data_IF_751772126172
#
_entry.id   IF_751772126172
#
_cell.length_a   1.000
_cell.length_b   1.000
_cell.length_c   1.000
_cell.angle_alpha   90.00
_cell.angle_beta   90.00
_cell.angle_gamma   90.00
#
_symmetry.space_group_name_H-M   'P 1'
#
loop_
_entity.id
_entity.type
_entity.pdbx_description
1 polymer ?
#
# COMPACT_ATOMS: atom_id res chain seq x y z
N UNK A 1 -15.62 -2.83 -32.58
CA UNK A 1 -15.91 -3.13 -34.41
C UNK A 1 -15.30 -2.57 -35.19
N UNK A 2 -15.53 -1.03 -35.29
CA UNK A 2 -14.49 -0.55 -36.31
C UNK A 2 -13.03 -0.08 -35.69
N UNK A 3 -12.77 -0.24 -34.83
CA UNK A 3 -11.27 -0.34 -34.71
C UNK A 3 -10.43 -1.86 -34.82
N UNK A 4 -11.12 -2.80 -34.87
CA UNK A 4 -10.42 -4.29 -34.86
C UNK A 4 -10.62 -4.32 -36.74
N UNK A 5 -11.67 -4.08 -37.27
CA UNK A 5 -11.61 -3.34 -39.03
C UNK A 5 -10.68 -2.99 -39.30
N UNK A 6 -10.24 -1.74 -38.88
CA UNK A 6 -9.30 -0.71 -38.68
C UNK A 6 -7.57 -1.66 -38.72
N UNK A 7 -7.49 -1.85 -37.83
CA UNK A 7 -6.47 -2.77 -37.56
C UNK A 7 -6.06 -4.06 -38.62
N UNK A 8 -7.07 -5.04 -38.70
CA UNK A 8 -6.98 -5.58 -39.80
C UNK A 8 -6.61 -5.11 -41.40
N UNK A 9 -6.99 -3.73 -41.35
CA UNK A 9 -7.11 -2.97 -42.92
C UNK A 9 -5.90 -2.68 -43.08
N UNK A 10 -5.30 -1.91 -41.75
CA UNK A 10 -3.76 -1.20 -41.22
C UNK A 10 -2.31 -2.28 -41.20
N UNK A 11 -2.57 -2.89 -40.63
CA UNK A 11 -1.80 -4.20 -39.76
C UNK A 11 -2.07 -5.73 -40.37
N UNK A 12 -2.83 -5.87 -41.71
CA UNK A 12 -3.09 -7.59 -41.58
C UNK A 12 -3.28 -8.38 -40.68
N UNK A 13 -3.54 -7.79 -39.37
CA UNK A 13 -4.16 -8.67 -38.38
C UNK A 13 -5.56 -9.14 -38.39
N UNK A 14 -5.69 -10.76 -38.43
CA UNK A 14 -6.95 -11.19 -38.20
C UNK A 14 -7.42 -11.58 -37.12
N UNK A 15 -6.22 -12.08 -36.33
CA UNK A 15 -6.56 -12.45 -34.97
C UNK A 15 -5.95 -12.04 -34.30
N UNK A 16 -7.13 -12.25 -32.90
CA UNK A 16 -7.52 -11.40 -31.76
C UNK A 16 -6.14 -11.66 -31.00
N UNK A 17 -5.42 -13.15 -30.96
CA UNK A 17 -4.21 -13.23 -30.44
C UNK A 17 -2.55 -12.40 -30.78
N UNK A 18 -3.07 -12.54 -32.14
CA UNK A 18 -1.85 -11.72 -32.78
C UNK A 18 -1.57 -10.12 -32.74
N UNK A 19 -2.82 -9.94 -32.48
CA UNK A 19 -2.87 -8.20 -31.78
C UNK A 19 -2.40 -7.90 -30.25
N UNK A 20 -2.90 -9.14 -29.29
CA UNK A 20 -2.09 -9.10 -28.10
C UNK A 20 -0.60 -9.09 -27.86
N UNK A 21 -0.21 -9.94 -28.64
CA UNK A 21 1.36 -10.25 -28.41
C UNK A 21 2.11 -8.48 -29.24
N UNK A 22 1.21 -8.57 -30.40
CA UNK A 22 2.12 -7.08 -30.87
C UNK A 22 2.00 -6.21 -29.79
N UNK A 23 0.33 -6.21 -28.71
CA UNK A 23 0.24 -4.97 -27.72
C UNK A 23 1.16 -5.11 -26.74
N UNK A 24 1.66 -6.42 -25.78
CA UNK A 24 2.73 -7.30 -25.02
C UNK A 24 4.07 -7.00 -25.25
N UNK A 25 4.24 -6.88 -26.71
CA UNK A 25 6.10 -6.76 -27.27
C UNK A 25 5.51 -5.47 -26.99
N UNK A 26 5.31 -4.87 -27.26
CA UNK A 26 5.10 -2.93 -27.74
C UNK A 26 5.30 -2.84 -26.19
N UNK A 27 4.35 -3.02 -25.22
CA UNK A 27 4.65 -3.06 -23.64
C UNK A 27 5.98 -3.09 -22.87
N UNK A 28 6.53 -4.15 -23.14
CA UNK A 28 7.56 -4.62 -22.81
C UNK A 28 9.12 -3.87 -23.69
N UNK A 29 8.97 -3.68 -25.04
CA UNK A 29 9.99 -3.02 -25.29
C UNK A 29 9.76 -1.52 -24.78
N UNK A 30 8.76 -0.68 -24.64
CA UNK A 30 8.74 0.71 -24.20
C UNK A 30 9.08 0.72 -22.94
N UNK A 31 8.86 -0.32 -21.94
CA UNK A 31 9.19 -0.66 -20.52
C UNK A 31 10.83 -0.81 -20.57
N UNK A 32 11.27 -1.41 -21.50
CA UNK A 32 12.85 -1.57 -21.70
C UNK A 32 13.64 -0.54 -21.52
N UNK A 33 13.18 0.06 -23.12
CA UNK A 33 14.22 1.10 -23.64
C UNK A 33 13.40 2.38 -23.84
N UNK A 34 12.55 2.34 -22.67
CA UNK A 34 12.20 4.04 -23.00
C UNK A 34 12.06 4.53 -21.00
N UNK A 35 12.66 3.61 -20.57
CA UNK A 35 12.60 3.40 -18.69
C UNK A 35 12.94 4.97 -18.32
N UNK A 36 12.91 6.07 -18.82
CA UNK A 36 13.66 7.21 -18.84
C UNK A 36 12.92 8.27 -18.95
N UNK A 37 11.64 7.73 -19.47
CA UNK A 37 10.14 8.86 -20.26
C UNK A 37 9.10 8.80 -19.05
N UNK A 38 9.01 9.25 -18.64
CA UNK A 38 8.04 9.39 -17.53
C UNK A 38 6.49 9.36 -17.94
N UNK A 39 6.22 10.19 -18.96
CA UNK A 39 5.35 9.55 -19.63
C UNK A 39 4.75 8.70 -20.57
N UNK A 40 5.96 8.08 -21.05
CA UNK A 40 5.89 6.82 -21.90
C UNK A 40 5.63 5.93 -20.79
N UNK A 41 6.32 5.88 -20.06
CA UNK A 41 6.32 4.86 -18.38
C UNK A 41 4.63 5.05 -18.13
N UNK A 42 4.28 5.71 -17.88
CA UNK A 42 2.91 6.05 -17.07
C UNK A 42 1.59 5.28 -17.80
N UNK A 43 1.67 6.14 -19.76
CA UNK A 43 0.92 5.60 -20.25
C UNK A 43 0.86 4.32 -20.82
N UNK A 44 1.70 3.79 -21.01
CA UNK A 44 2.43 2.29 -20.95
C UNK A 44 1.94 1.02 -19.83
N UNK A 45 2.25 1.83 -18.69
CA UNK A 45 1.76 1.08 -17.21
C UNK A 45 0.14 1.11 -17.36
N UNK A 46 -0.55 2.35 -17.73
CA UNK A 46 -1.69 2.69 -17.32
C UNK A 46 -2.40 1.56 -18.60
N UNK A 47 -1.71 1.57 -19.91
CA UNK A 47 -3.06 -0.06 -20.70
C UNK A 47 -2.40 -0.84 -20.01
N UNK A 48 -1.21 -1.62 -19.64
CA UNK A 48 -1.13 -2.67 -19.37
C UNK A 48 -2.08 -3.26 -18.24
N UNK A 49 -2.38 -1.86 -16.87
CA UNK A 49 -2.97 -2.15 -15.96
C UNK A 49 -4.41 -2.33 -16.61
N UNK A 50 -5.07 -1.79 -17.60
CA UNK A 50 -6.28 -1.73 -18.12
C UNK A 50 -6.66 -3.33 -18.69
N UNK A 51 -5.34 -3.67 -19.23
CA UNK A 51 -5.20 -4.99 -19.76
C UNK A 51 -5.83 -6.46 -19.06
N UNK A 52 -5.29 -5.23 -17.58
CA UNK A 52 -5.29 -6.97 -16.53
C UNK A 52 -6.72 -7.07 -15.69
N UNK A 53 -7.61 -6.36 -16.21
CA UNK A 53 -8.25 -6.12 -15.48
C UNK A 53 -9.65 -7.18 -15.47
N UNK A 54 -9.55 -7.16 -17.02
CA UNK A 54 -10.66 -8.74 -17.36
C UNK A 54 -10.03 -10.32 -17.35
N UNK A 55 -10.64 -10.57 -16.59
CA UNK A 55 -10.65 -12.32 -16.36
C UNK A 55 -10.38 -13.37 -17.53
N UNK A 56 -11.42 -13.06 -18.99
CA UNK A 56 -11.14 -14.04 -20.21
C UNK A 56 -9.78 -12.99 -20.90
N UNK A 57 -9.53 -11.73 -20.91
CA UNK A 57 -8.38 -11.12 -21.46
C UNK A 57 -7.06 -11.53 -20.63
N UNK A 58 -7.15 -11.73 -19.29
CA UNK A 58 -5.78 -12.34 -18.72
C UNK A 58 -5.66 -13.68 -19.24
N UNK A 59 -6.46 -14.83 -19.21
CA UNK A 59 -6.18 -15.87 -19.61
C UNK A 59 -5.74 -16.06 -21.08
N UNK A 60 -5.74 -15.29 -21.56
CA UNK A 60 -4.87 -14.84 -23.24
C UNK A 60 -3.48 -14.23 -22.91
N UNK A 61 -3.79 -13.70 -22.30
CA UNK A 61 -2.32 -12.68 -22.15
C UNK A 61 -1.33 -13.91 -21.40
N UNK A 62 -1.26 -14.31 -20.55
CA UNK A 62 -0.68 -14.87 -19.37
C UNK A 62 -0.24 -16.45 -20.22
N UNK A 63 -0.39 -16.52 -21.47
CA UNK A 63 0.12 -17.51 -22.53
C UNK A 63 1.10 -16.71 -23.67
N UNK A 64 1.21 -15.63 -23.41
CA UNK A 64 2.15 -14.94 -24.46
C UNK A 64 3.69 -14.87 -23.48
N UNK A 65 4.54 -15.05 -24.62
CA UNK A 65 5.95 -15.15 -24.04
C UNK A 65 6.13 -13.97 -23.49
N UNK A 66 6.14 -12.90 -24.25
CA UNK A 66 6.37 -11.37 -23.25
C UNK A 66 5.77 -11.16 -21.81
N UNK A 67 4.58 -11.78 -21.53
CA UNK A 67 4.26 -11.99 -20.05
C UNK A 67 4.80 -12.59 -19.14
N UNK A 68 4.95 -13.87 -19.78
CA UNK A 68 6.22 -15.23 -19.22
C UNK A 68 7.37 -14.18 -18.86
N UNK A 69 7.73 -13.76 -20.02
CA UNK A 69 9.18 -12.91 -19.43
C UNK A 69 9.04 -11.51 -17.83
N UNK A 70 7.99 -10.90 -18.67
CA UNK A 70 7.67 -10.18 -17.51
C UNK A 70 7.96 -10.73 -16.37
N UNK A 71 7.12 -11.60 -15.66
CA UNK A 71 6.85 -12.25 -14.61
C UNK A 71 8.10 -13.15 -14.00
N UNK A 72 9.03 -13.63 -15.06
CA UNK A 72 10.27 -14.51 -14.40
C UNK A 72 11.22 -13.15 -14.67
N UNK A 73 11.69 -11.62 -15.24
CA UNK A 73 12.47 -11.00 -15.41
C UNK A 73 12.26 -9.39 -14.82
N UNK A 74 11.20 -9.17 -14.01
CA UNK A 74 10.52 -7.99 -13.20
C UNK A 74 11.93 -7.10 -12.25
N UNK A 75 12.97 -7.20 -13.06
CA UNK A 75 14.18 -6.86 -11.73
C UNK A 75 14.26 -5.28 -12.89
N UNK A 76 15.48 -4.49 -12.01
CA UNK A 76 16.06 -3.18 -12.92
C UNK A 76 17.36 -3.79 -14.11
N UNK A 77 17.51 -4.91 -14.55
CA UNK A 77 17.98 -5.54 -15.40
C UNK A 77 17.80 -5.10 -16.49
N UNK A 78 16.38 -5.82 -16.44
CA UNK A 78 15.34 -5.70 -17.67
C UNK A 78 14.10 -4.25 -18.09
N UNK A 79 13.97 -3.74 -16.53
CA UNK A 79 13.12 -2.75 -16.59
C UNK A 79 13.87 -1.41 -15.85
N UNK A 80 14.73 -0.95 -16.77
CA UNK A 80 15.46 0.20 -15.87
C UNK A 80 14.69 1.00 -14.32
N UNK A 81 13.47 1.33 -15.00
CA UNK A 81 12.20 2.38 -13.98
C UNK A 81 12.35 1.52 -12.72
N UNK A 82 12.49 0.49 -12.70
CA UNK A 82 12.72 0.02 -11.46
C UNK A 82 14.06 0.16 -10.45
N UNK A 83 15.16 0.61 -10.96
CA UNK A 83 16.46 0.71 -10.79
C UNK A 83 16.45 1.74 -9.87
N UNK A 84 17.28 1.93 -8.91
CA UNK A 84 17.68 2.42 -7.67
C UNK A 84 18.84 3.68 -8.22
N UNK A 85 18.91 4.83 -8.70
CA UNK A 85 19.84 5.43 -9.19
C UNK A 85 19.77 6.93 -8.71
N UNK A 86 20.54 7.99 -8.06
CA UNK A 86 20.07 9.43 -8.12
C UNK A 86 19.44 10.01 -9.27
N UNK A 87 18.99 9.61 -10.41
CA UNK A 87 18.93 10.15 -11.51
C UNK A 87 17.51 9.99 -11.73
N UNK A 88 17.04 9.08 -10.59
CA UNK A 88 15.21 9.17 -10.58
C UNK A 88 14.56 10.04 -9.49
N UNK A 89 13.78 10.63 -9.89
CA UNK A 89 12.66 11.32 -9.41
C UNK A 89 12.35 10.39 -8.30
N UNK A 90 11.72 10.69 -6.98
CA UNK A 90 10.78 10.27 -6.20
C UNK A 90 9.39 10.14 -6.65
N UNK A 91 9.16 10.88 -7.62
CA UNK A 91 7.92 10.97 -8.36
C UNK A 91 7.57 9.70 -9.17
N UNK A 92 8.75 9.06 -9.80
CA UNK A 92 9.10 7.70 -10.67
C UNK A 92 8.77 6.46 -10.12
N UNK A 93 8.78 6.73 -8.90
CA UNK A 93 8.63 5.19 -8.37
C UNK A 93 7.09 4.94 -7.99
N UNK A 94 6.17 6.26 -8.49
CA UNK A 94 4.74 5.74 -8.29
C UNK A 94 4.41 4.73 -9.54
N UNK A 95 5.12 4.84 -10.71
CA UNK A 95 4.90 3.84 -11.70
C UNK A 95 4.67 2.34 -11.11
N UNK A 96 5.36 1.79 -10.36
CA UNK A 96 5.76 0.28 -9.68
C UNK A 96 4.84 -0.18 -9.05
N UNK A 97 4.26 1.21 -8.63
CA UNK A 97 2.73 0.10 -8.08
C UNK A 97 2.10 -0.38 -8.74
N UNK A 98 2.01 0.55 -10.08
CA UNK A 98 0.70 0.45 -10.93
C UNK A 98 1.51 -0.87 -11.95
N UNK A 99 2.63 -0.99 -12.14
CA UNK A 99 3.27 -2.24 -12.49
C UNK A 99 3.35 -3.47 -12.06
N UNK A 100 3.19 -4.11 -10.69
CA UNK A 100 3.34 -4.51 -9.70
C UNK A 100 1.70 -5.06 -9.42
N UNK A 101 0.71 -3.92 -9.46
CA UNK A 101 -0.42 -4.56 -9.35
C UNK A 101 -0.86 -5.34 -11.10
N UNK A 102 -0.44 -4.98 -12.34
CA UNK A 102 -0.92 -5.64 -12.89
C UNK A 102 -0.18 -6.58 -13.62
N UNK A 103 0.95 -6.68 -13.00
CA UNK A 103 1.90 -8.50 -12.93
C UNK A 103 1.48 -9.54 -12.15
N UNK A 104 1.08 -8.94 -10.74
CA UNK A 104 0.52 -9.78 -9.75
C UNK A 104 -0.94 -10.29 -10.29
N UNK A 105 -1.83 -9.13 -10.96
CA UNK A 105 -2.74 -9.85 -11.77
C UNK A 105 -2.64 -10.88 -12.65
N UNK A 106 -1.85 -11.05 -13.46
CA UNK A 106 -1.36 -11.91 -14.21
C UNK A 106 -0.82 -13.47 -13.91
N UNK A 107 0.00 -13.14 -12.81
CA UNK A 107 0.30 -14.38 -11.76
C UNK A 107 -0.73 -15.05 -10.97
N UNK A 108 -1.91 -14.33 -10.81
CA UNK A 108 -2.91 -14.79 -9.79
C UNK A 108 -3.75 -15.40 -10.85
N UNK A 109 -3.48 -16.07 -12.13
CA UNK A 109 -4.45 -16.44 -13.15
C UNK A 109 -3.98 -17.74 -13.35
N UNK A 110 -2.80 -18.40 -12.81
CA UNK A 110 -2.10 -19.77 -12.95
C UNK A 110 -1.58 -19.64 -11.60
N UNK A 111 -1.47 -19.02 -10.39
CA UNK A 111 -0.52 -19.11 -9.48
C UNK A 111 -1.77 -20.48 -8.34
N UNK A 112 -3.17 -20.29 -8.48
CA UNK A 112 -3.69 -21.35 -7.43
C UNK A 112 -2.96 -21.47 -5.85
N UNK A 113 -2.74 -22.17 -5.70
CA UNK A 113 -2.19 -22.86 -4.28
C UNK A 113 -0.59 -23.04 -4.47
N UNK A 114 -0.01 -22.68 -5.41
CA UNK A 114 1.68 -22.66 -5.99
C UNK A 114 2.40 -21.40 -4.92
N UNK A 115 3.22 -22.36 -3.87
CA UNK A 115 3.84 -21.27 -2.86
C UNK A 115 5.32 -21.33 -3.94
N UNK A 116 5.67 -22.31 -3.99
CA UNK A 116 7.00 -22.30 -5.08
C UNK A 116 7.10 -21.27 -6.33
N UNK A 117 5.88 -20.90 -6.76
CA UNK A 117 5.70 -19.64 -7.85
C UNK A 117 5.49 -18.56 -7.08
N UNK A 118 4.93 -18.28 -6.46
CA UNK A 118 4.63 -17.21 -5.18
C UNK A 118 6.39 -16.33 -5.21
N UNK A 119 6.97 -17.69 -4.13
CA UNK A 119 7.99 -17.33 -3.79
C UNK A 119 9.39 -16.81 -4.87
N UNK A 120 9.16 -17.45 -5.99
CA UNK A 120 9.87 -17.16 -7.26
C UNK A 120 9.76 -15.88 -7.96
N UNK A 121 8.54 -15.61 -7.71
CA UNK A 121 7.90 -14.30 -8.35
C UNK A 121 7.83 -13.17 -7.31
N UNK A 122 8.37 -13.36 -6.01
CA UNK A 122 9.38 -12.20 -4.95
C UNK A 122 10.80 -12.71 -4.75
N UNK A 123 11.30 -13.66 -5.07
CA UNK A 123 12.87 -13.53 -5.04
C UNK A 123 13.59 -12.52 -5.52
N UNK A 124 13.26 -11.29 -5.78
CA UNK A 124 13.97 -10.15 -6.26
C UNK A 124 13.97 -9.27 -5.33
N UNK A 125 13.01 -9.06 -4.83
CA UNK A 125 11.95 -8.16 -3.70
C UNK A 125 12.84 -8.61 -2.23
N UNK A 126 12.73 -10.27 -2.23
CA UNK A 126 13.77 -11.13 -1.28
C UNK A 126 15.01 -10.23 -1.36
N UNK A 127 15.71 -10.60 -2.41
CA UNK A 127 17.04 -10.00 -2.20
C UNK A 127 17.71 -8.75 -1.95
N UNK A 128 16.51 -8.21 -2.45
CA UNK A 128 16.74 -6.31 -2.07
C UNK A 128 16.47 -6.23 -0.33
N UNK A 129 15.36 -6.68 0.17
CA UNK A 129 15.04 -6.93 1.62
C UNK A 129 16.19 -7.43 2.42
N UNK A 130 17.17 -8.23 1.86
CA UNK A 130 17.78 -9.20 2.54
C UNK A 130 19.39 -8.12 2.42
N UNK A 131 19.40 -7.26 1.01
CA UNK A 131 20.35 -6.45 1.32
C UNK A 131 20.26 -5.10 1.78
N UNK A 132 19.21 -4.62 2.40
CA UNK A 132 18.93 -3.79 2.89
C UNK A 132 19.11 -3.78 4.60
N UNK A 133 18.51 -5.20 4.83
CA UNK A 133 18.99 -5.91 6.06
C UNK A 133 20.51 -5.61 6.73
N UNK A 134 21.53 -5.92 5.85
CA UNK A 134 22.92 -5.39 5.70
C UNK A 134 23.42 -4.43 5.57
N UNK A 135 22.69 -3.90 5.10
CA UNK A 135 23.37 -2.03 4.93
C UNK A 135 22.45 -1.43 6.05
N UNK A 136 21.05 -1.83 6.61
CA UNK A 136 20.20 -1.20 7.51
C UNK A 136 21.11 -0.92 9.14
N UNK A 137 22.08 -1.68 9.42
CA UNK A 137 22.82 -2.15 10.44
C UNK A 137 24.35 -0.80 10.41
N UNK A 138 24.55 -0.23 8.92
CA UNK A 138 26.03 0.63 9.14
C UNK A 138 24.98 1.97 8.59
N UNK A 139 25.85 2.67 9.30
CA UNK A 139 25.20 4.01 9.15
C UNK A 139 26.06 4.71 8.02
N UNK A 140 26.84 3.96 6.78
CA UNK A 140 27.05 4.64 5.38
C UNK A 140 25.64 3.84 4.89
N UNK A 141 25.41 4.92 3.69
CA UNK A 141 24.59 4.75 2.41
C UNK A 141 22.89 4.69 3.08
N UNK A 142 22.65 5.49 4.01
CA UNK A 142 21.24 5.93 4.40
C UNK A 142 20.35 6.33 3.26
N UNK A 143 20.74 6.54 2.36
CA UNK A 143 19.88 7.98 1.47
C UNK A 143 19.61 6.44 0.04
N UNK A 144 20.63 5.10 0.21
CA UNK A 144 20.26 4.01 -0.82
C UNK A 144 19.55 3.62 -0.23
N UNK A 145 19.39 3.25 1.18
CA UNK A 145 18.58 2.22 2.35
C UNK A 145 17.19 2.44 1.81
N UNK A 146 17.25 3.90 1.96
CA UNK A 146 15.76 4.80 2.00
C UNK A 146 15.04 4.76 1.00
N UNK A 147 15.62 5.22 -0.74
CA UNK A 147 15.57 4.93 -1.69
C UNK A 147 14.89 3.38 -2.16
N UNK A 148 15.47 1.93 -1.51
CA UNK A 148 14.84 0.43 -1.91
C UNK A 148 13.80 0.40 -1.12
N UNK A 149 13.52 1.11 -0.06
CA UNK A 149 12.32 0.90 1.14
C UNK A 149 11.59 2.02 0.42
N UNK A 150 11.56 2.86 -0.08
CA UNK A 150 10.72 3.30 -0.72
C UNK A 150 10.06 2.78 -2.37
N UNK A 151 10.62 1.92 -3.06
CA UNK A 151 10.50 0.97 -4.04
C UNK A 151 9.92 0.16 -3.34
N UNK A 152 10.63 -1.26 -2.87
CA UNK A 152 9.92 -2.07 -1.57
C UNK A 152 8.35 -1.95 -1.89
N UNK A 153 8.16 -0.66 -0.99
CA UNK A 153 6.64 -0.45 0.22
C UNK A 153 5.82 -0.12 -1.71
N UNK A 154 6.21 0.67 -2.44
CA UNK A 154 5.86 0.36 -3.47
C UNK A 154 5.23 -0.89 -4.86
N UNK A 155 6.22 -1.25 -4.24
CA UNK A 155 6.26 -2.77 -5.34
C UNK A 155 5.11 -3.48 -4.35
N UNK A 156 5.21 -3.50 -3.01
CA UNK A 156 4.86 -4.44 -2.06
C UNK A 156 2.70 -4.37 -2.18
N UNK A 157 3.03 -2.86 -2.45
CA UNK A 157 1.77 -2.29 -1.97
C UNK A 157 1.13 -2.07 -3.46
N UNK A 158 1.29 -2.43 -4.78
CA UNK A 158 0.86 -3.19 -5.41
C UNK A 158 0.47 -4.57 -5.70
N UNK A 159 1.90 -5.13 -5.09
CA UNK A 159 1.41 -6.82 -5.35
C UNK A 159 0.15 -7.18 -4.35
N UNK A 160 -0.05 -6.41 -2.86
CA UNK A 160 -0.85 -6.59 -1.67
C UNK A 160 -2.32 -6.16 -2.53
N UNK A 161 -2.58 -5.23 -3.33
CA UNK A 161 -3.77 -4.74 -4.05
C UNK A 161 -4.66 -5.63 -5.04
N UNK A 162 -3.46 -6.53 -5.71
CA UNK A 162 -3.83 -7.28 -6.64
C UNK A 162 -4.35 -8.48 -6.48
N UNK A 163 -3.78 -9.08 -4.87
CA UNK A 163 -3.65 -10.51 -3.64
C UNK A 163 -5.54 -10.05 -3.93
N UNK A 164 -5.81 -11.09 -4.06
CA UNK A 164 -7.81 -10.97 -3.29
C UNK A 164 -8.62 -12.08 -2.73
N UNK A 165 -7.66 -12.90 -2.85
CA UNK A 165 -8.16 -14.61 -2.39
C UNK A 165 -7.22 -14.44 -0.93
N UNK A 166 -8.27 -15.06 -0.06
CA UNK A 166 -7.22 -15.80 0.92
C UNK A 166 -6.08 -16.46 1.16
N UNK A 167 -5.75 -18.04 0.37
CA UNK A 167 -4.57 -18.02 -0.06
C UNK A 167 -3.75 -17.22 -1.14
N UNK A 168 -4.05 -16.19 -1.59
CA UNK A 168 -2.44 -15.83 -1.90
C UNK A 168 -2.24 -14.68 -0.91
N UNK A 169 -3.50 -13.82 -0.63
CA UNK A 169 -2.78 -12.99 0.86
C UNK A 169 -2.27 -13.88 1.55
N UNK A 170 -2.65 -14.97 2.40
CA UNK A 170 -1.93 -15.88 3.18
C UNK A 170 -0.12 -16.04 3.02
N UNK A 171 0.05 -16.20 1.39
CA UNK A 171 1.32 -16.24 0.87
C UNK A 171 2.00 -15.02 1.16
N UNK A 172 1.33 -13.90 1.06
CA UNK A 172 2.03 -12.42 0.91
C UNK A 172 2.54 -12.29 2.51
N UNK A 173 1.62 -12.87 3.34
CA UNK A 173 1.74 -11.87 4.55
C UNK A 173 2.59 -13.25 5.17
N UNK A 174 2.44 -14.32 5.14
CA UNK A 174 3.97 -15.37 5.99
C UNK A 174 5.18 -14.82 5.28
N UNK A 175 5.27 -14.56 3.65
CA UNK A 175 6.25 -14.07 3.04
C UNK A 175 6.87 -12.77 4.16
N UNK A 176 6.37 -12.17 4.50
CA UNK A 176 6.65 -10.62 4.64
C UNK A 176 6.70 -10.88 6.28
N UNK A 177 6.04 -11.43 7.04
CA UNK A 177 6.29 -11.61 8.44
C UNK A 177 6.77 -13.05 9.28
N UNK A 178 7.41 -13.14 9.84
CA UNK A 178 7.82 -11.84 11.15
C UNK A 178 9.10 -10.74 10.68
N UNK A 179 10.02 -11.19 9.42
CA UNK A 179 11.18 -10.70 8.90
C UNK A 179 11.10 -9.49 8.31
N UNK A 180 10.51 -9.21 7.64
CA UNK A 180 10.36 -8.24 6.66
C UNK A 180 9.58 -6.77 7.48
N UNK A 181 8.20 -7.13 7.89
CA UNK A 181 7.71 -6.19 9.01
C UNK A 181 8.41 -4.96 9.57
N UNK A 182 9.10 -5.89 10.57
CA UNK A 182 9.70 -5.20 11.50
C UNK A 182 10.82 -3.80 11.09
N UNK A 183 11.73 -4.29 9.20
CA UNK A 183 12.12 -3.33 9.02
C UNK A 183 11.46 -2.02 8.41
N UNK A 184 10.64 -2.29 8.05
CA UNK A 184 9.63 -1.25 7.47
C UNK A 184 8.97 -0.63 8.70
N UNK A 185 8.59 -0.84 9.88
CA UNK A 185 8.07 -0.40 11.09
C UNK A 185 10.05 0.64 11.70
N UNK A 186 11.02 0.23 11.68
CA UNK A 186 12.74 0.57 11.69
C UNK A 186 12.75 1.95 10.75
N UNK A 187 11.98 1.97 9.05
CA UNK A 187 12.15 2.65 8.45
C UNK A 187 11.49 4.07 8.85
N UNK A 188 10.43 3.70 9.04
CA UNK A 188 9.48 4.86 9.60
C UNK A 188 9.76 5.62 10.80
N UNK A 189 10.37 4.87 12.14
CA UNK A 189 11.26 5.24 13.35
C UNK A 189 11.77 6.36 12.94
N UNK A 190 12.66 5.75 12.66
CA UNK A 190 14.02 6.58 11.57
C UNK A 190 14.15 7.77 10.79
N UNK A 191 13.03 7.59 9.73
CA UNK A 191 12.76 8.66 8.63
C UNK A 191 11.32 8.97 9.44
N UNK A 192 10.98 9.40 10.19
CA UNK A 192 9.38 9.78 10.36
C UNK A 192 9.59 11.56 9.94
N UNK A 193 10.64 12.49 9.87
CA UNK A 193 11.01 13.68 9.52
C UNK A 193 10.28 13.76 7.60
N UNK A 194 10.52 12.19 6.75
CA UNK A 194 10.40 12.49 5.65
C UNK A 194 9.17 10.92 5.28
N UNK A 195 8.10 12.43 4.42
CA UNK A 195 7.33 11.83 4.31
C UNK A 195 7.34 10.87 3.16
N UNK A 196 8.47 11.37 2.17
CA UNK A 196 8.96 10.68 0.92
C UNK A 196 8.91 8.96 0.99
N UNK A 197 9.61 8.91 2.32
CA UNK A 197 9.94 7.43 2.99
C UNK A 197 8.81 6.69 3.54
N UNK A 198 8.34 7.52 4.38
CA UNK A 198 6.97 7.34 5.56
C UNK A 198 5.91 6.73 4.74
N UNK A 199 5.47 7.84 3.72
CA UNK A 199 4.11 8.02 3.15
C UNK A 199 4.02 6.44 2.42
N UNK A 200 5.00 5.67 1.45
CA UNK A 200 5.02 4.62 0.60
C UNK A 200 4.43 3.23 1.78
N UNK A 201 5.42 3.82 3.22
CA UNK A 201 5.03 2.14 4.10
C UNK A 201 3.99 2.24 4.77
N UNK A 202 3.26 3.54 5.09
CA UNK A 202 2.30 4.07 5.61
C UNK A 202 0.93 3.27 4.54
N UNK A 203 1.24 3.54 3.20
CA UNK A 203 -0.25 3.19 2.44
C UNK A 203 0.53 1.79 2.00
N UNK A 204 0.94 1.30 2.65
CA UNK A 204 1.54 -0.28 2.40
C UNK A 204 0.54 -0.86 3.45
N UNK A 205 0.75 -0.28 4.25
CA UNK A 205 0.46 -0.89 5.92
C UNK A 205 -1.05 -0.85 5.81
N UNK A 206 -1.65 0.31 4.90
CA UNK A 206 -3.17 0.63 5.08
C UNK A 206 -3.89 -0.32 4.24
N UNK A 207 -2.48 -0.33 3.06
CA UNK A 207 -3.28 -1.73 1.88
C UNK A 207 -3.50 -2.80 2.42
N UNK A 208 -2.51 -3.41 3.69
CA UNK A 208 -2.47 -4.82 4.20
C UNK A 208 -3.63 -4.67 4.88
N UNK A 209 -3.99 -4.07 6.00
CA UNK A 209 -5.38 -4.14 6.71
C UNK A 209 -6.27 -4.14 6.01
N UNK A 210 -6.67 -3.56 4.51
CA UNK A 210 -7.96 -3.53 3.94
C UNK A 210 -8.23 -4.87 3.81
N UNK A 211 -9.59 -5.49 4.35
CA UNK A 211 -10.23 -6.67 3.52
C UNK A 211 -10.55 -6.67 2.87
N UNK A 212 -10.34 -6.23 1.48
CA UNK A 212 -11.32 -6.00 0.08
C UNK A 212 -11.31 -8.07 -0.16
N UNK A 213 -12.85 -7.59 -0.94
CA UNK A 213 -13.15 -9.25 -1.34
C UNK A 213 -13.08 -10.51 0.08
N UNK A 214 -13.15 -9.83 0.99
CA UNK A 214 -12.92 -10.97 2.28
C UNK A 214 -11.43 -11.74 2.08
N UNK A 215 -10.56 -11.11 1.71
CA UNK A 215 -9.20 -11.57 1.35
C UNK A 215 -8.88 -11.91 3.40
N UNK A 216 -9.09 -10.69 4.44
CA UNK A 216 -8.76 -11.12 5.58
C UNK A 216 -9.51 -12.15 6.48
N UNK A 217 -10.07 -13.00 5.90
CA UNK A 217 -11.01 -14.18 6.40
C UNK A 217 -10.14 -15.13 6.55
N UNK A 218 -9.46 -15.49 7.45
CA UNK A 218 -8.66 -16.19 8.34
C UNK A 218 -9.09 -17.57 8.93
N UNK A 219 -8.68 -18.27 9.16
CA UNK A 219 -9.39 -19.46 9.98
C UNK A 219 -9.41 -19.26 11.39
N UNK A 220 -10.87 -19.49 11.87
CA UNK A 220 -10.57 -19.14 13.47
C UNK A 220 -9.38 -19.42 14.73
N UNK A 221 -8.95 -20.80 13.80
CA UNK A 221 -7.16 -20.85 14.68
C UNK A 221 -5.82 -20.22 14.22
N UNK A 222 -6.35 -19.28 13.20
CA UNK A 222 -4.79 -18.81 12.59
C UNK A 222 -4.70 -17.63 13.38
N UNK A 223 -3.44 -16.96 13.82
CA UNK A 223 -3.15 -16.00 14.50
C UNK A 223 -2.64 -15.18 13.69
N UNK A 224 -2.92 -15.55 12.22
CA UNK A 224 -2.74 -14.00 11.15
C UNK A 224 -3.51 -12.94 11.82
N UNK A 225 -4.45 -12.68 12.20
CA UNK A 225 -5.25 -11.58 11.58
C UNK A 225 -4.99 -10.32 12.83
N UNK A 226 -4.50 -11.42 13.79
CA UNK A 226 -4.21 -10.64 15.55
C UNK A 226 -2.65 -10.65 14.97
N UNK A 227 -1.92 -11.03 14.45
CA UNK A 227 -0.55 -10.59 14.45
C UNK A 227 -0.06 -9.44 13.02
N UNK A 228 -1.43 -9.33 12.28
CA UNK A 228 -1.37 -8.33 11.10
C UNK A 228 -1.84 -7.20 11.96
N UNK A 229 -2.78 -6.79 12.94
CA UNK A 229 -3.21 -5.99 13.72
C UNK A 229 -2.42 -5.41 14.99
N UNK A 230 -1.58 -6.24 15.28
CA UNK A 230 -0.23 -5.92 16.31
C UNK A 230 0.91 -4.95 15.62
N UNK A 231 1.37 -5.76 14.52
CA UNK A 231 2.15 -4.88 13.63
C UNK A 231 1.61 -3.43 12.79
N UNK A 232 0.09 -3.15 12.46
CA UNK A 232 -0.40 -2.11 11.96
C UNK A 232 -0.40 -1.22 13.78
N UNK A 233 -0.94 -1.63 14.36
CA UNK A 233 -1.20 -0.92 15.56
C UNK A 233 0.38 -0.30 15.88
N UNK A 234 1.34 -1.08 15.85
CA UNK A 234 2.70 -0.71 16.28
C UNK A 234 3.14 0.17 16.09
N UNK A 235 3.43 -0.07 14.60
CA UNK A 235 3.60 1.47 13.01
C UNK A 235 2.40 2.35 13.46
N UNK A 236 1.19 2.53 13.73
CA UNK A 236 0.66 3.67 13.81
C UNK A 236 0.72 4.14 15.44
N UNK A 237 0.88 3.80 15.76
CA UNK A 237 1.56 4.40 17.64
C UNK A 237 2.85 4.84 17.54
N UNK A 238 3.76 4.05 16.74
CA UNK A 238 5.22 5.14 16.31
C UNK A 238 5.22 6.05 15.42
N UNK A 239 4.77 5.93 14.41
CA UNK A 239 4.54 7.17 13.43
C UNK A 239 3.78 8.06 14.50
N UNK A 240 2.52 7.77 14.70
CA UNK A 240 1.71 8.86 15.89
C UNK A 240 2.77 9.66 16.54
N UNK A 241 3.36 9.06 17.52
CA UNK A 241 3.95 9.28 18.55
C UNK A 241 4.97 10.59 18.03
N UNK A 242 5.64 10.05 17.12
CA UNK A 242 7.02 10.74 16.22
C UNK A 242 6.97 12.05 15.76
N UNK A 243 5.73 12.33 14.88
CA UNK A 243 4.97 13.11 14.26
C UNK A 243 4.59 14.49 14.75
N UNK A 244 4.15 14.03 16.20
CA UNK A 244 3.64 14.77 17.30
C UNK A 244 5.03 15.96 17.77
N UNK A 245 5.81 15.33 17.47
CA UNK A 245 7.20 16.09 18.20
C UNK A 245 7.66 16.74 16.91
N UNK A 246 7.10 16.76 15.96
CA UNK A 246 7.16 18.19 14.73
C UNK A 246 6.61 19.54 15.32
N UNK A 247 7.66 20.04 15.29
CA UNK A 247 7.37 21.67 16.16
C UNK A 247 6.36 22.50 14.75
N UNK A 248 6.30 23.62 14.89
CA UNK A 248 5.84 24.50 13.99
C UNK A 248 6.21 24.29 12.76
N UNK A 249 4.93 24.20 11.50
CA UNK A 249 5.37 23.60 10.17
C UNK A 249 4.27 24.94 9.57
N UNK A 250 4.80 25.83 8.54
CA UNK A 250 4.69 26.40 7.58
C UNK A 250 3.13 25.34 7.07
N UNK A 251 2.40 26.65 6.48
CA UNK A 251 0.84 25.90 6.22
C UNK A 251 1.01 25.07 4.75
N UNK A 252 2.03 25.57 4.18
CA UNK A 252 2.34 24.53 3.06
C UNK A 252 2.51 23.38 3.55
N UNK A 253 3.87 22.97 4.52
CA UNK A 253 4.28 22.44 4.71
C UNK A 253 3.43 21.17 5.26
N UNK A 254 2.57 21.66 6.47
CA UNK A 254 1.71 20.87 7.25
C UNK A 254 0.99 19.80 6.71
N UNK A 255 0.76 19.62 5.41
CA UNK A 255 -0.25 18.90 4.65
C UNK A 255 1.07 17.80 4.14
N UNK A 256 1.67 17.71 3.42
CA UNK A 256 2.56 16.70 3.41
C UNK A 256 3.55 16.57 4.20
N UNK A 257 3.86 17.12 5.29
CA UNK A 257 4.61 16.75 6.75
C UNK A 257 3.90 15.87 7.60
N UNK A 258 2.72 16.45 8.01
CA UNK A 258 2.18 16.01 9.27
C UNK A 258 0.36 15.12 8.58
N UNK A 259 -0.40 16.06 8.58
CA UNK A 259 -1.63 15.82 7.67
C UNK A 259 -1.82 14.56 6.80
N UNK A 260 -1.03 14.62 5.92
CA UNK A 260 -1.24 13.09 5.08
C UNK A 260 -0.98 11.85 5.75
N UNK A 261 -0.19 12.10 6.35
CA UNK A 261 0.51 10.71 7.02
C UNK A 261 -0.76 10.34 8.23
N UNK A 262 -1.36 11.46 9.05
CA UNK A 262 -2.16 11.42 9.91
C UNK A 262 -3.96 10.42 9.32
N UNK A 263 -3.25 11.14 7.75
CA UNK A 263 -4.60 10.75 7.44
C UNK A 263 -4.95 9.21 6.68
N UNK A 264 -3.76 8.89 6.61
CA UNK A 264 -3.42 7.30 5.89
C UNK A 264 -3.46 6.57 7.18
N UNK A 265 -2.66 6.98 8.59
CA UNK A 265 -2.86 5.98 9.68
C UNK A 265 -4.42 6.13 10.40
N UNK A 266 -5.71 7.31 10.03
CA UNK A 266 -6.78 6.80 10.23
C UNK A 266 -7.84 5.87 9.35
N UNK A 267 -7.26 6.09 7.94
CA UNK A 267 -7.86 5.16 7.05
C UNK A 267 -7.23 3.49 7.33
N UNK A 268 -6.19 3.31 7.81
CA UNK A 268 -5.70 2.29 8.11
C UNK A 268 -6.02 1.69 9.91
N UNK A 269 -6.56 2.93 10.44
CA UNK A 269 -7.70 1.87 11.74
C UNK A 269 -8.54 1.91 11.54
N UNK A 270 -9.53 2.67 10.21
CA UNK A 270 -10.38 2.61 10.09
C UNK A 270 -10.84 1.12 9.35
N UNK A 271 -9.98 0.84 8.83
CA UNK A 271 -9.71 -0.96 8.04
C UNK A 271 -9.75 -1.81 8.62
N UNK A 272 -8.65 -1.84 9.65
CA UNK A 272 -8.75 -2.87 10.72
C UNK A 272 -10.20 -2.68 11.68
N UNK A 273 -10.69 -1.89 12.39
CA UNK A 273 -12.15 -1.65 12.99
C UNK A 273 -13.47 -2.51 12.46
N UNK A 274 -13.46 -1.88 11.14
CA UNK A 274 -14.32 -2.60 10.32
C UNK A 274 -14.04 -4.22 9.49
N UNK A 275 -12.73 -4.02 9.74
CA UNK A 275 -12.14 -5.58 9.03
C UNK A 275 -12.81 -6.60 9.24
N UNK A 276 -13.57 -6.92 10.56
CA UNK A 276 -14.08 -8.15 11.20
C UNK A 276 -13.17 -9.80 10.62
N UNK A 277 -11.54 -9.12 11.00
CA UNK A 277 -10.70 -10.29 10.81
C UNK A 277 -10.11 -10.26 11.81
N UNK A 278 -10.16 -9.67 13.11
CA UNK A 278 -9.66 -9.87 14.56
C UNK A 278 -10.65 -9.24 15.46
N UNK A 279 -11.16 -10.49 16.30
CA UNK A 279 -11.91 -10.09 17.76
C UNK A 279 -11.11 -9.59 18.86
N UNK A 280 -11.65 -8.30 18.71
CA UNK A 280 -10.69 -7.10 20.17
C UNK A 280 -10.95 -7.45 21.44
N UNK A 281 -11.60 -7.99 21.82
CA UNK A 281 -12.02 -8.62 23.09
C UNK A 281 -10.74 -9.56 23.61
N UNK A 282 -10.31 -9.86 22.69
CA UNK A 282 -9.03 -11.25 22.47
C UNK A 282 -7.72 -9.97 23.41
N UNK A 283 -7.78 -9.05 22.87
CA UNK A 283 -6.48 -8.48 23.90
C UNK A 283 -6.32 -8.13 24.62
N UNK A 284 -7.67 -7.68 25.39
CA UNK A 284 -8.13 -7.44 27.13
C UNK A 284 -7.86 -8.88 27.55
N UNK A 285 -8.09 -9.93 26.83
CA UNK A 285 -8.10 -11.17 28.03
C UNK A 285 -6.65 -11.62 27.82
N UNK A 286 -5.89 -11.27 26.50
CA UNK A 286 -4.43 -12.03 27.05
C UNK A 286 -3.46 -10.81 27.00
N UNK A 287 -3.88 -9.67 28.17
CA UNK A 287 -3.24 -8.54 28.68
C UNK A 287 -2.55 -7.50 27.73
N UNK A 288 -2.57 -7.92 25.67
CA UNK A 288 -2.03 -6.73 24.76
C UNK A 288 -2.93 -5.96 24.51
N UNK A 289 -1.81 -4.53 25.29
CA UNK A 289 -2.57 -3.12 25.39
C UNK A 289 -2.32 -2.63 23.69
N UNK A 290 -2.01 -3.35 22.68
CA UNK A 290 -2.03 -3.04 20.98
C UNK A 290 -3.29 -2.65 21.01
N UNK A 291 -4.01 -2.83 21.02
CA UNK A 291 -5.94 -1.89 21.12
C UNK A 291 -5.80 -0.79 21.67
N UNK A 292 -5.28 -0.81 22.67
CA UNK A 292 -5.52 0.49 23.53
C UNK A 292 -4.62 1.66 23.09
N UNK A 293 -3.77 1.13 22.90
CA UNK A 293 -2.30 2.16 22.49
C UNK A 293 -2.69 2.68 20.90
N UNK A 294 -3.15 1.72 20.38
CA UNK A 294 -3.70 2.62 18.90
C UNK A 294 -4.99 3.83 19.18
N UNK A 295 -5.53 3.27 19.98
CA UNK A 295 -7.01 4.25 20.24
C UNK A 295 -6.04 5.71 20.92
N UNK A 296 -5.37 5.28 22.01
CA UNK A 296 -4.95 6.71 22.60
C UNK A 296 -3.99 7.17 21.73
N UNK A 297 -3.06 6.41 20.40
CA UNK A 297 -2.31 7.18 19.52
C UNK A 297 -3.55 8.21 18.53
N UNK A 298 -4.64 7.34 18.05
CA UNK A 298 -5.46 7.79 17.56
C UNK A 298 -5.86 9.87 18.32
N UNK A 299 -6.06 9.24 19.82
CA UNK A 299 -6.53 10.68 20.55
C UNK A 299 -5.57 11.95 20.26
N UNK A 300 -4.56 11.27 20.69
CA UNK A 300 -3.17 12.19 21.04
C UNK A 300 -3.05 12.93 19.23
N UNK A 301 -3.12 12.13 17.90
CA UNK A 301 -2.77 12.39 16.58
C UNK A 301 -4.31 13.62 16.40
N UNK A 302 -5.28 13.56 17.55
CA UNK A 302 -6.34 13.73 16.82
C UNK A 302 -6.31 15.56 17.79
N UNK A 303 -5.89 15.97 18.78
CA UNK A 303 -5.82 16.63 19.01
C UNK A 303 -4.62 17.52 18.72
N UNK A 304 -4.04 17.34 18.24
CA UNK A 304 -2.78 17.87 17.61
C UNK A 304 -3.42 18.81 16.02
N UNK A 305 -4.66 18.60 16.07
CA UNK A 305 -5.01 18.86 14.45
C UNK A 305 -5.99 20.24 15.03
N UNK A 306 -6.11 21.34 14.45
CA UNK A 306 -7.12 22.44 14.23
C UNK A 306 -8.20 21.67 13.31
N UNK A 307 -9.26 22.11 14.01
CA UNK A 307 -10.43 22.80 13.42
C UNK A 307 -10.74 22.66 12.06
N UNK A 308 -9.90 23.55 11.77
CA UNK A 308 -9.69 24.66 10.63
C UNK A 308 -8.84 23.65 9.50
N UNK A 309 -8.12 22.85 9.86
CA UNK A 309 -7.67 21.95 9.12
C UNK A 309 -8.34 20.62 9.11
N UNK A 310 -9.09 19.91 9.91
CA UNK A 310 -10.32 18.77 9.29
C UNK A 310 -11.17 19.21 8.27
N UNK A 311 -11.83 20.45 8.22
CA UNK A 311 -12.43 20.96 7.22
C UNK A 311 -11.78 21.67 5.79
N UNK A 312 -10.68 22.07 5.63
CA UNK A 312 -9.92 22.62 5.09
C UNK A 312 -9.21 21.28 3.83
N UNK A 313 -9.03 20.36 4.21
CA UNK A 313 -8.02 18.98 3.74
C UNK A 313 -9.08 18.20 3.65
N UNK A 314 -9.48 17.80 2.45
CA UNK A 314 -10.72 16.75 2.03
C UNK A 314 -10.33 15.59 2.23
N UNK A 315 -8.89 15.40 2.14
CA UNK A 315 -8.71 13.81 2.36
C UNK A 315 -8.76 13.48 4.07
N UNK A 316 -8.33 14.38 4.64
CA UNK A 316 -7.81 14.52 5.76
C UNK A 316 -9.48 14.18 6.55
N UNK A 317 -10.84 14.85 6.36
CA UNK A 317 -11.62 14.44 6.29
C UNK A 317 -12.68 13.35 6.33
N UNK A 318 -12.45 12.66 4.93
CA UNK A 318 -12.47 11.29 4.39
C UNK A 318 -11.83 10.25 5.00
N UNK A 319 -10.69 10.58 5.63
CA UNK A 319 -10.41 9.36 7.22
C UNK A 319 -10.85 9.49 8.36
N UNK A 320 -10.87 10.61 8.50
CA UNK A 320 -11.51 11.14 10.12
C UNK A 320 -13.12 10.58 9.98
N UNK A 321 -14.07 10.99 9.25
CA UNK A 321 -15.31 10.86 9.99
C UNK A 321 -15.83 9.77 9.85
N UNK A 322 -15.17 8.94 8.75
CA UNK A 322 -15.55 7.65 8.63
C UNK A 322 -14.99 6.56 9.88
N UNK A 323 -13.74 6.77 10.23
CA UNK A 323 -12.75 6.42 11.52
C UNK A 323 -14.04 6.57 12.62
N UNK A 324 -14.43 7.78 12.63
CA UNK A 324 -14.84 8.35 13.80
C UNK A 324 -16.51 7.25 13.81
N UNK A 325 -16.94 7.44 12.43
CA UNK A 325 -18.65 6.19 12.81
C UNK A 325 -18.13 5.18 13.45
N UNK A 326 -17.03 4.60 12.84
CA UNK A 326 -17.41 2.95 13.75
C UNK A 326 -16.63 2.99 14.71
N UNK A 327 -15.66 3.78 14.91
CA UNK A 327 -15.74 3.98 16.44
C UNK A 327 -17.11 4.20 17.22
N UNK A 328 -17.83 4.82 16.78
CA UNK A 328 -19.12 5.00 17.69
C UNK A 328 -20.13 4.28 17.87
N UNK A 329 -19.90 3.05 16.62
CA UNK A 329 -20.67 2.29 16.37
C UNK A 329 -20.40 1.20 17.42
N UNK A 330 -19.14 0.27 17.27
CA UNK A 330 -18.72 -0.71 17.60
C UNK A 330 -18.05 -0.61 19.05
N UNK A 331 -17.07 0.52 19.03
CA UNK A 331 -16.44 1.01 20.09
C UNK A 331 -16.55 2.29 20.88
N UNK A 332 -18.17 2.34 21.27
CA UNK A 332 -18.88 3.86 22.06
C UNK A 332 -18.42 3.68 23.48
N UNK A 333 -18.13 2.43 23.77
CA UNK A 333 -17.28 2.44 25.21
C UNK A 333 -16.15 3.10 25.32
N UNK A 334 -15.53 2.89 24.39
CA UNK A 334 -14.37 3.92 24.12
C UNK A 334 -14.13 5.76 24.56
N UNK A 335 -15.58 5.73 23.57
CA UNK A 335 -15.77 7.06 23.05
C UNK A 335 -16.68 7.94 24.27
N UNK A 336 -17.40 6.97 25.07
CA UNK A 336 -17.77 7.65 26.33
C UNK A 336 -16.78 7.70 27.59
N UNK A 337 -15.69 7.17 27.50
CA UNK A 337 -14.46 6.96 28.34
C UNK A 337 -13.33 8.05 28.19
N UNK A 338 -13.60 8.98 26.74
CA UNK A 338 -13.17 9.97 26.65
C UNK A 338 -12.76 10.49 27.53
N UNK A 339 -11.69 12.01 27.99
CA UNK A 339 -11.83 12.96 29.07
C UNK A 339 -12.73 13.87 27.99
N UNK A 340 -13.15 15.00 28.94
CA UNK A 340 -13.79 15.75 28.49
C UNK A 340 -13.69 16.59 27.50
N UNK A 341 -12.05 17.25 27.72
CA UNK A 341 -11.76 17.90 26.33
C UNK A 341 -11.74 17.46 24.96
N UNK A 342 -11.12 16.05 24.82
CA UNK A 342 -11.31 15.60 23.30
C UNK A 342 -12.77 15.05 23.26
N UNK A 343 -13.71 14.60 24.06
CA UNK A 343 -15.27 14.68 23.61
C UNK A 343 -15.71 16.18 23.26
N UNK A 344 -15.41 17.11 23.52
CA UNK A 344 -15.93 18.45 23.47
C UNK A 344 -15.35 18.74 21.78
N UNK A 345 -14.32 18.16 21.55
CA UNK A 345 -13.49 18.36 20.21
C UNK A 345 -14.07 17.57 19.71
N UNK A 346 -13.99 16.38 19.41
CA UNK A 346 -15.12 15.29 18.69
C UNK A 346 -16.39 15.67 18.57
N UNK A 347 -17.10 16.85 19.43
CA UNK A 347 -18.64 17.40 19.44
C UNK A 347 -18.30 18.36 18.40
N UNK A 348 -17.62 19.22 18.41
CA UNK A 348 -17.26 20.74 17.67
C UNK A 348 -17.42 19.94 16.50
N UNK A 349 -15.93 19.13 16.84
CA UNK A 349 -16.03 18.69 14.81
C UNK A 349 -17.04 18.02 14.05
N UNK A 350 -17.94 17.22 14.53
CA UNK A 350 -19.47 16.83 14.32
C UNK A 350 -19.88 18.61 13.56
N UNK A 351 -20.38 19.21 14.50
CA UNK A 351 -20.90 20.36 14.58
C UNK A 351 -20.88 21.32 13.27
N UNK A 352 -19.32 21.41 13.29
CA UNK A 352 -18.57 22.20 11.74
C UNK A 352 -18.74 21.02 10.99
N UNK A 353 -18.44 20.15 10.74
CA UNK A 353 -18.63 19.17 9.19
C UNK A 353 -20.21 19.10 8.72
N UNK A 354 -21.09 19.44 9.77
CA UNK A 354 -22.37 19.33 9.47
C UNK A 354 -23.34 20.94 9.00
N UNK A 355 -22.69 21.75 9.51
CA UNK A 355 -22.69 23.23 9.23
C UNK A 355 -21.63 23.21 7.90
N UNK A 356 -21.12 23.04 7.20
CA UNK A 356 -19.83 22.45 5.86
C UNK A 356 -20.41 21.38 5.00
N UNK A 357 -21.40 20.86 5.42
CA UNK A 357 -22.03 20.15 3.97
C UNK A 357 -23.16 20.83 3.70
#
# INVERSE_FOLDING_TARGET
MQVYARMSEVLGITDDNHVLETFMTKIVTNLKYWGRCEPVISRTLQFLNDLSVGYILLKKLVKIDAVKFMLKNHTSEHFPFLGISDSYSLSDFRCRTTFYTALTRLLMVDLGEDEDEFENFMLPLTVTFETVLQIFNNNFKQEDVKRMLIGLARDLRGIAFALNTKTSYTMLFDWMYPTYLPILQRAVERWYREPACTTPILKLMAELMQNRSQRLNFDVSSPNGILLFREASKMVCTYGNQILSLGSLSKDQIYPMKLKGISICYSALKSALCGNYVSFGVFKLYGDNHFDNVLQAFVKMLLSLSHSDLLQYRKLSQSYYPLLECLTQDHMSFITNLEPPVLLYVLTSISEGLTTL
#
